data_IF_464736131352
#
_entry.id   IF_464736131352
#
_cell.length_a   1.000
_cell.length_b   1.000
_cell.length_c   1.000
_cell.angle_alpha   90.00
_cell.angle_beta   90.00
_cell.angle_gamma   90.00
#
_symmetry.space_group_name_H-M   'P 1'
#
loop_
_entity.id
_entity.type
_entity.pdbx_description
1 polymer ?
#
# COMPACT_ATOMS: atom_id res chain seq x y z
N UNK A 1 1.88 11.26 5.36
CA UNK A 1 0.83 11.33 5.01
C UNK A 1 -0.22 11.75 5.92
N UNK A 2 -0.67 10.87 7.30
CA UNK A 2 -1.82 11.05 7.92
C UNK A 2 -1.51 12.85 8.60
N UNK A 3 -0.72 13.25 8.70
CA UNK A 3 -1.08 14.41 9.76
C UNK A 3 -1.27 15.47 8.24
N UNK A 4 -1.10 15.21 7.17
CA UNK A 4 -1.33 16.70 5.81
C UNK A 4 -3.17 15.91 6.01
N UNK A 5 -3.50 14.66 5.70
CA UNK A 5 -4.96 14.26 5.77
C UNK A 5 -5.58 14.60 6.93
N UNK A 6 -4.89 14.62 8.09
CA UNK A 6 -5.70 14.75 9.18
C UNK A 6 -5.80 16.43 9.07
N UNK A 7 -5.15 17.55 8.91
CA UNK A 7 -5.34 18.83 8.67
C UNK A 7 -6.01 19.28 7.95
N UNK A 8 -6.40 18.59 6.30
CA UNK A 8 -7.25 18.56 5.67
C UNK A 8 -8.63 18.40 5.87
N UNK A 9 -8.92 17.63 6.34
CA UNK A 9 -9.90 16.77 7.17
C UNK A 9 -10.47 17.99 8.33
N UNK A 10 -10.06 18.68 9.14
CA UNK A 10 -10.05 19.81 9.86
C UNK A 10 -10.72 21.20 9.39
N UNK A 11 -9.93 21.33 8.46
CA UNK A 11 -10.29 22.19 7.48
C UNK A 11 -11.27 22.14 6.50
N UNK A 12 -12.04 20.91 6.07
CA UNK A 12 -12.84 20.42 4.77
C UNK A 12 -14.24 20.38 6.51
N UNK A 13 -14.00 20.00 7.71
CA UNK A 13 -15.32 20.52 8.87
C UNK A 13 -15.49 21.68 8.61
N UNK A 14 -14.18 22.45 8.90
CA UNK A 14 -14.64 23.74 9.34
C UNK A 14 -15.60 24.61 7.92
N UNK A 15 -15.36 24.20 7.00
CA UNK A 15 -16.04 24.80 5.86
C UNK A 15 -17.25 24.68 5.38
N UNK A 16 -17.70 23.16 6.52
CA UNK A 16 -19.22 23.25 6.67
C UNK A 16 -19.88 24.05 7.32
N UNK A 17 -19.48 24.83 8.12
CA UNK A 17 -19.70 25.84 8.92
C UNK A 17 -20.46 27.07 7.84
N UNK A 18 -22.10 27.05 8.53
CA UNK A 18 -22.46 28.23 7.07
C UNK A 18 -22.32 29.23 7.36
N UNK A 19 -21.39 29.86 7.70
CA UNK A 19 -21.25 31.36 8.14
C UNK A 19 -20.98 32.24 6.76
N UNK A 20 -21.79 33.70 6.91
CA UNK A 20 -21.30 34.07 5.77
C UNK A 20 -20.31 34.89 5.25
N UNK A 21 -19.19 34.94 6.15
CA UNK A 21 -17.64 35.61 5.83
C UNK A 21 -16.64 34.51 5.43
N UNK A 22 -17.16 32.99 5.21
CA UNK A 22 -16.58 31.81 5.08
C UNK A 22 -16.65 30.71 3.41
N UNK A 23 -17.98 31.93 3.18
CA UNK A 23 -17.80 31.77 1.38
C UNK A 23 -16.91 31.62 0.49
N UNK A 24 -15.84 32.19 0.54
CA UNK A 24 -14.48 32.35 -0.01
C UNK A 24 -13.86 31.53 0.46
N UNK A 25 -13.57 31.14 1.89
CA UNK A 25 -12.87 29.99 2.36
C UNK A 25 -13.03 28.73 1.64
N UNK A 26 -14.38 28.58 2.22
CA UNK A 26 -14.79 26.99 0.89
C UNK A 26 -14.81 27.10 -0.23
N UNK A 27 -15.12 28.07 -0.87
CA UNK A 27 -14.39 27.47 -2.20
C UNK A 27 -13.18 27.22 -2.27
N UNK A 28 -12.20 28.05 -1.81
CA UNK A 28 -10.78 27.66 -1.46
C UNK A 28 -10.23 26.45 -1.09
N UNK A 29 -10.62 25.85 -0.37
CA UNK A 29 -10.80 24.23 0.43
C UNK A 29 -11.38 23.25 -0.06
N UNK A 30 -12.12 24.03 -0.92
CA UNK A 30 -12.89 22.86 -1.81
C UNK A 30 -11.72 22.73 -2.64
N UNK A 31 -11.71 23.11 -3.89
CA UNK A 31 -10.16 23.31 -4.64
C UNK A 31 -9.01 22.39 -4.25
N UNK A 32 -8.52 23.41 -3.16
CA UNK A 32 -7.24 22.54 -2.66
C UNK A 32 -7.63 20.82 -1.65
N UNK A 33 -9.09 20.30 -1.55
CA UNK A 33 -9.16 19.23 -1.79
C UNK A 33 -9.08 18.51 -3.02
N UNK A 34 -9.62 19.11 -3.84
CA UNK A 34 -9.91 18.47 -5.43
C UNK A 34 -8.54 18.00 -5.73
N UNK A 35 -7.42 19.52 -5.69
CA UNK A 35 -6.48 19.11 -6.12
C UNK A 35 -5.39 17.93 -5.46
N UNK A 36 -5.55 18.02 -4.04
CA UNK A 36 -5.07 17.36 -3.00
C UNK A 36 -5.30 15.58 -3.22
N UNK A 37 -6.33 15.33 -3.82
CA UNK A 37 -7.00 14.01 -3.85
C UNK A 37 -6.77 13.77 -5.48
N UNK A 38 -6.65 14.63 -6.06
CA UNK A 38 -6.35 14.29 -7.40
C UNK A 38 -4.42 13.71 -7.54
N UNK A 39 -4.02 14.59 -7.01
CA UNK A 39 -2.37 14.59 -6.78
C UNK A 39 -2.26 12.96 -6.66
N UNK A 40 -2.82 12.78 -5.00
CA UNK A 40 -3.12 11.59 -4.36
C UNK A 40 -3.34 10.26 -4.84
N UNK A 41 -4.11 9.74 -5.85
CA UNK A 41 -4.93 9.45 -6.62
C UNK A 41 -3.67 9.22 -8.33
N UNK A 42 -3.48 10.14 -8.75
CA UNK A 42 -2.57 10.38 -9.90
C UNK A 42 -1.34 9.27 -9.37
N UNK A 43 -0.62 9.53 -8.12
CA UNK A 43 0.19 8.99 -7.64
C UNK A 43 0.60 7.63 -6.97
N UNK A 44 -0.85 6.86 -7.17
CA UNK A 44 -1.41 5.38 -6.74
C UNK A 44 -1.30 5.04 -7.97
N UNK A 45 -1.93 5.70 -9.28
CA UNK A 45 -2.23 5.17 -10.27
C UNK A 45 -1.02 4.92 -11.08
N UNK A 46 -0.35 5.46 -11.00
CA UNK A 46 1.32 5.84 -12.00
C UNK A 46 2.48 5.75 -10.45
N UNK A 47 2.73 4.55 -10.08
CA UNK A 47 3.84 4.38 -9.32
C UNK A 47 4.54 4.21 -9.86
N UNK A 48 5.84 5.72 -9.48
CA UNK A 48 6.76 6.06 -10.42
C UNK A 48 7.85 4.72 -10.53
N UNK A 49 8.33 5.01 -12.08
CA UNK A 49 8.99 3.18 -12.34
C UNK A 49 10.43 2.74 -11.39
N UNK A 50 10.60 2.27 -10.62
CA UNK A 50 11.41 2.20 -10.42
C UNK A 50 12.95 1.29 -11.05
N UNK A 51 13.48 2.53 -11.12
CA UNK A 51 14.65 1.51 -12.14
C UNK A 51 15.50 1.16 -11.19
N UNK A 52 15.98 -0.27 -11.45
CA UNK A 52 16.62 -0.99 -10.65
C UNK A 52 15.29 -2.28 -10.53
N UNK A 53 14.16 -2.68 -11.01
CA UNK A 53 13.30 -3.87 -10.86
C UNK A 53 13.44 -4.53 -11.16
N UNK A 54 13.57 -5.61 -10.38
CA UNK A 54 13.48 -7.37 -10.95
C UNK A 54 12.78 -7.92 -11.34
N UNK A 55 12.15 -8.74 -11.87
CA UNK A 55 10.92 -9.20 -12.11
C UNK A 55 10.86 -10.76 -11.50
N UNK A 56 9.48 -11.32 -10.72
CA UNK A 56 9.76 -12.06 -9.94
C UNK A 56 8.20 -13.19 -10.77
N UNK A 57 8.52 -14.26 -11.06
CA UNK A 57 7.27 -15.32 -11.45
C UNK A 57 7.19 -16.31 -10.40
N UNK A 58 6.52 -15.64 -9.71
CA UNK A 58 5.62 -16.00 -8.43
C UNK A 58 4.71 -17.26 -8.22
N UNK A 59 4.94 -18.49 -8.49
CA UNK A 59 3.98 -19.46 -8.76
C UNK A 59 3.28 -19.89 -7.24
N UNK A 60 1.92 -20.49 -7.25
CA UNK A 60 1.47 -20.93 -5.73
C UNK A 60 0.91 -22.08 -6.03
N UNK A 61 1.83 -22.98 -5.44
CA UNK A 61 1.70 -24.40 -5.13
C UNK A 61 0.98 -25.14 -4.04
N UNK A 62 0.48 -24.22 -3.19
CA UNK A 62 -0.55 -24.42 -2.01
C UNK A 62 -1.63 -24.36 -2.87
N UNK A 63 -2.46 -25.56 -1.78
CA UNK A 63 -3.96 -25.83 -2.23
C UNK A 63 -5.41 -24.79 -2.34
N UNK A 64 -4.65 -23.38 -1.58
CA UNK A 64 -5.26 -22.44 -1.10
C UNK A 64 -4.86 -20.84 -2.09
N UNK A 65 -5.84 -20.52 -2.18
CA UNK A 65 -5.34 -18.91 -2.44
C UNK A 65 -4.17 -18.30 -1.70
N UNK A 66 -3.28 -18.00 -1.78
CA UNK A 66 -2.50 -17.23 -0.68
C UNK A 66 -2.25 -15.44 -1.38
N UNK A 67 -2.25 -15.17 -0.29
CA UNK A 67 -1.81 -13.56 -0.61
C UNK A 67 -0.54 -13.13 0.11
N UNK A 68 -0.11 -12.55 -0.78
CA UNK A 68 1.27 -12.62 -0.70
C UNK A 68 2.35 -10.94 -0.97
N UNK A 69 3.31 -11.11 -0.20
CA UNK A 69 4.35 -10.23 0.53
C UNK A 69 5.45 -9.88 0.37
N UNK A 70 6.41 -9.16 -0.61
CA UNK A 70 7.69 -8.66 -0.26
C UNK A 70 8.16 -8.11 0.51
N UNK A 71 9.43 -8.40 1.60
CA UNK A 71 9.76 -7.37 1.97
C UNK A 71 11.58 -7.22 2.08
N UNK A 72 11.77 -5.96 1.54
CA UNK A 72 13.10 -5.46 1.07
C UNK A 72 14.01 -5.40 2.28
N UNK A 73 14.96 -5.82 2.54
CA UNK A 73 15.40 -5.47 3.97
C UNK A 73 16.33 -4.63 3.43
N UNK A 74 16.92 -3.14 4.14
CA UNK A 74 17.21 -2.32 4.06
C UNK A 74 17.86 -1.80 5.35
N UNK A 75 18.64 -0.79 5.52
CA UNK A 75 20.04 -0.67 6.68
C UNK A 75 18.74 -0.33 7.94
N UNK A 76 18.13 0.31 7.76
CA UNK A 76 16.76 1.23 8.46
C UNK A 76 15.77 0.84 8.14
N UNK A 77 15.32 -0.81 8.53
CA UNK A 77 13.84 -1.18 8.34
C UNK A 77 13.44 -1.81 7.37
N UNK A 78 12.61 -2.15 7.02
CA UNK A 78 11.65 -2.80 5.97
C UNK A 78 10.80 -1.82 4.58
N UNK A 79 11.08 -1.91 3.42
CA UNK A 79 10.27 -1.62 2.65
C UNK A 79 9.16 -3.07 2.24
N UNK A 80 7.91 -2.86 2.38
CA UNK A 80 7.04 -3.80 2.66
C UNK A 80 6.20 -3.37 1.24
N UNK A 81 5.97 -4.30 0.04
CA UNK A 81 5.34 -4.31 -0.93
C UNK A 81 3.94 -5.65 -1.43
N UNK A 82 2.97 -5.24 -1.15
CA UNK A 82 1.98 -6.03 -1.51
C UNK A 82 1.87 -6.70 -2.73
N UNK A 83 2.24 -8.04 -2.97
CA UNK A 83 2.07 -8.72 -3.83
C UNK A 83 0.62 -9.51 -5.16
N UNK A 84 -0.34 -9.23 -3.94
CA UNK A 84 -1.40 -9.71 -4.53
C UNK A 84 -1.67 -10.95 -4.19
N UNK A 85 -2.93 -11.11 -4.12
CA UNK A 85 -3.72 -13.13 -3.92
C UNK A 85 -3.51 -13.68 -5.16
N UNK A 86 -2.86 -14.84 -4.90
CA UNK A 86 -2.49 -15.66 -5.79
C UNK A 86 -3.30 -16.82 -5.76
N UNK A 87 -4.38 -17.56 -7.04
CA UNK A 87 -4.84 -18.72 -6.49
C UNK A 87 -4.12 -19.90 -6.95
N UNK A 88 -4.52 -21.17 -6.14
CA UNK A 88 -3.85 -22.37 -6.31
C UNK A 88 -3.50 -22.43 -7.61
N UNK A 89 -2.30 -23.17 -8.27
CA UNK A 89 -1.64 -23.47 -9.53
C UNK A 89 -1.51 -22.74 -10.17
N UNK A 90 -2.14 -21.23 -10.08
CA UNK A 90 -1.72 -19.89 -10.74
C UNK A 90 -0.43 -19.34 -10.47
N UNK A 91 0.25 -18.67 -11.46
CA UNK A 91 1.40 -17.85 -11.32
C UNK A 91 0.73 -16.10 -11.60
N UNK A 92 1.43 -15.27 -10.64
CA UNK A 92 2.36 -13.55 -11.63
C UNK A 92 3.13 -13.31 -11.69
N UNK A 93 3.72 -12.69 -12.46
CA UNK A 93 4.60 -12.05 -12.61
C UNK A 93 4.61 -10.33 -11.89
N UNK A 94 5.57 -9.92 -10.78
CA UNK A 94 5.08 -9.05 -10.28
C UNK A 94 6.86 -8.25 -10.04
N UNK A 95 6.86 -7.04 -10.31
CA UNK A 95 8.14 -6.22 -9.94
C UNK A 95 8.49 -5.73 -8.78
N UNK A 96 9.65 -5.72 -8.39
CA UNK A 96 10.16 -5.26 -6.94
C UNK A 96 11.27 -4.43 -7.18
N UNK A 97 10.88 -3.19 -7.01
CA UNK A 97 12.10 -2.06 -6.61
C UNK A 97 13.50 -2.41 -5.71
N UNK A 98 14.53 -3.51 -6.34
CA UNK A 98 15.61 -3.65 -5.77
C UNK A 98 16.90 -2.67 -5.54
N UNK A 99 16.45 -1.35 -5.59
CA UNK A 99 17.52 -0.30 -5.45
C UNK A 99 18.22 -0.12 -4.58
N UNK A 100 18.25 -0.45 -3.33
CA UNK A 100 18.84 -0.19 -2.41
C UNK A 100 19.05 -1.47 -1.00
N UNK A 101 19.04 -2.15 -1.93
CA UNK A 101 19.44 -3.60 -1.12
C UNK A 101 19.23 -4.77 -2.32
N UNK A 102 19.98 -6.10 -1.91
CA UNK A 102 20.27 -7.38 -2.41
C UNK A 102 19.28 -8.11 -2.00
N UNK A 103 18.85 -7.92 -0.74
CA UNK A 103 18.52 -9.08 -0.05
C UNK A 103 16.73 -8.79 0.22
N UNK A 104 15.92 -9.56 0.00
CA UNK A 104 14.55 -9.63 0.02
C UNK A 104 13.70 -11.10 0.77
N UNK A 105 12.37 -10.80 1.74
CA UNK A 105 11.94 -12.32 1.74
C UNK A 105 10.42 -11.98 1.17
N UNK A 106 10.14 -13.06 0.95
CA UNK A 106 8.79 -13.39 0.24
C UNK A 106 8.12 -14.38 1.21
N UNK A 107 6.69 -13.50 1.69
CA UNK A 107 6.04 -14.11 2.98
C UNK A 107 4.74 -14.25 2.27
N UNK A 108 3.99 -15.37 2.50
CA UNK A 108 2.74 -16.16 2.29
C UNK A 108 1.67 -16.21 3.13
N UNK A 109 0.47 -15.78 3.11
CA UNK A 109 -0.38 -16.11 4.08
C UNK A 109 -2.24 -16.49 2.99
N UNK A 110 -2.17 -17.70 4.35
CA UNK A 110 -3.62 -18.11 4.26
C UNK A 110 -4.86 -17.50 5.00
N UNK A 111 -5.11 -16.93 4.68
CA UNK A 111 -6.02 -16.08 5.50
C UNK A 111 -5.30 -15.04 6.38
N UNK A 112 -5.60 -15.23 7.67
CA UNK A 112 -4.62 -14.51 9.20
C UNK A 112 -3.35 -15.25 9.29
N UNK A 113 -3.01 -16.66 8.58
CA UNK A 113 -2.13 -17.45 9.21
C UNK A 113 -0.90 -17.27 8.47
N UNK A 114 0.45 -17.06 8.36
CA UNK A 114 1.43 -17.29 7.32
C UNK A 114 2.03 -18.79 7.10
N UNK A 115 1.83 -19.04 5.80
CA UNK A 115 2.31 -21.02 5.49
C UNK A 115 3.60 -20.11 4.75
N UNK A 116 3.81 -19.72 4.56
CA UNK A 116 4.89 -19.28 3.75
C UNK A 116 5.71 -18.57 4.04
N UNK A 117 7.47 -18.83 4.24
CA UNK A 117 8.39 -17.77 4.13
C UNK A 117 9.65 -18.31 3.78
N UNK A 118 10.24 -17.25 2.93
CA UNK A 118 12.00 -17.49 2.12
C UNK A 118 12.45 -16.08 2.53
N UNK A 119 13.96 -16.15 2.31
CA UNK A 119 14.74 -15.65 2.39
C UNK A 119 15.18 -15.49 1.09
N UNK A 120 15.71 -14.05 -0.27
CA UNK A 120 16.18 -14.43 -1.25
C UNK A 120 17.04 -13.35 -0.99
N UNK A 121 18.59 -13.85 -2.02
CA UNK A 121 19.29 -12.73 -2.36
C UNK A 121 19.59 -12.74 -3.71
N UNK A 122 19.82 -11.71 -4.02
CA UNK A 122 19.21 -11.48 -5.67
C UNK A 122 21.41 -10.96 -6.24
N UNK A 123 21.56 -11.97 -6.78
CA UNK A 123 23.46 -11.89 -7.44
C UNK A 123 23.83 -10.83 -8.36
N UNK A 124 22.10 -11.13 -9.33
CA UNK A 124 22.22 -10.04 -10.57
C UNK A 124 20.96 -9.43 -10.98
N UNK A 125 20.20 -8.29 -10.75
CA UNK A 125 19.31 -7.66 -10.52
C UNK A 125 19.04 -7.99 -11.89
N UNK A 126 19.46 -7.75 -13.19
CA UNK A 126 18.91 -7.81 -14.54
C UNK A 126 18.37 -9.63 -14.76
N UNK A 127 18.50 -10.37 -13.54
CA UNK A 127 17.42 -11.80 -14.12
C UNK A 127 16.45 -12.43 -13.58
N UNK A 128 15.22 -12.58 -14.40
CA UNK A 128 14.40 -12.50 -13.90
C UNK A 128 14.10 -14.13 -13.12
N UNK A 129 13.93 -13.88 -11.88
CA UNK A 129 13.25 -14.63 -10.74
C UNK A 129 12.37 -15.66 -10.65
N UNK A 130 12.30 -17.23 -10.74
CA UNK A 130 11.18 -18.19 -10.82
C UNK A 130 10.99 -18.66 -9.50
N UNK A 131 9.99 -18.21 -8.40
CA UNK A 131 9.87 -18.64 -7.44
C UNK A 131 8.68 -19.71 -6.86
N UNK A 132 8.52 -21.04 -6.90
CA UNK A 132 7.60 -21.56 -6.30
C UNK A 132 6.87 -21.59 -4.88
N UNK A 133 5.93 -21.33 -4.70
CA UNK A 133 5.38 -21.25 -3.28
C UNK A 133 4.51 -22.44 -2.52
N UNK A 134 5.10 -23.36 -1.95
CA UNK A 134 4.90 -24.52 -1.74
C UNK A 134 4.49 -24.67 -0.05
N UNK A 135 3.99 -25.69 0.84
CA UNK A 135 3.97 -25.15 2.30
C UNK A 135 5.22 -25.52 2.88
N UNK A 136 6.15 -24.09 2.83
CA UNK A 136 7.24 -24.02 3.16
C UNK A 136 7.50 -22.71 4.05
N UNK A 137 7.78 -23.10 5.38
CA UNK A 137 7.64 -22.51 6.27
C UNK A 137 9.67 -22.32 6.78
N UNK A 138 10.49 -21.58 6.32
CA UNK A 138 11.63 -21.86 6.53
C UNK A 138 12.04 -20.97 6.92
N UNK A 139 13.25 -21.94 7.89
CA UNK A 139 14.30 -21.63 8.57
C UNK A 139 14.96 -20.89 9.31
N UNK A 140 14.07 -20.60 9.77
CA UNK A 140 14.35 -19.48 11.47
C UNK A 140 13.03 -18.82 11.68
N UNK A 141 12.49 -19.13 12.71
CA UNK A 141 11.43 -18.90 13.46
C UNK A 141 11.71 -16.83 14.14
N UNK A 142 13.30 -16.92 14.16
CA UNK A 142 12.78 -15.80 14.59
C UNK A 142 12.78 -14.90 13.25
N UNK A 143 13.34 -14.37 11.86
CA UNK A 143 12.46 -14.10 10.36
C UNK A 143 11.42 -14.11 10.39
N UNK A 144 10.91 -15.30 10.35
CA UNK A 144 9.19 -15.37 10.30
C UNK A 144 8.52 -14.75 11.10
N UNK A 145 8.60 -14.82 12.03
CA UNK A 145 7.98 -13.73 13.74
C UNK A 145 8.48 -12.37 13.24
N UNK A 146 9.56 -11.76 12.74
CA UNK A 146 9.32 -10.53 12.02
C UNK A 146 9.16 -10.26 11.19
N UNK A 147 8.91 -11.08 9.86
CA UNK A 147 8.19 -10.80 9.17
C UNK A 147 7.08 -10.41 9.15
N UNK A 148 6.43 -11.45 10.31
CA UNK A 148 4.93 -11.39 10.19
C UNK A 148 4.23 -9.95 10.68
N UNK A 149 5.34 -9.85 12.07
CA UNK A 149 4.68 -8.47 12.63
C UNK A 149 5.16 -7.22 11.76
N UNK A 150 5.85 -7.42 10.76
CA UNK A 150 6.12 -6.26 9.80
C UNK A 150 4.70 -6.41 9.29
N UNK A 151 4.26 -7.15 8.31
CA UNK A 151 3.47 -7.41 7.65
C UNK A 151 2.08 -7.11 8.18
N UNK A 152 1.55 -7.53 9.73
CA UNK A 152 0.61 -6.96 10.53
C UNK A 152 0.85 -5.49 10.32
N UNK A 153 1.61 -4.87 10.94
CA UNK A 153 1.47 -3.44 10.46
C UNK A 153 1.58 -2.71 9.77
N UNK A 154 2.41 -3.17 8.48
CA UNK A 154 1.85 -2.84 7.46
C UNK A 154 0.55 -2.43 6.44
N UNK A 155 -0.72 -3.88 7.03
CA UNK A 155 -1.91 -3.80 7.14
C UNK A 155 -2.22 -3.41 7.44
N UNK A 156 -2.33 -2.87 8.98
CA UNK A 156 -3.02 -1.72 9.92
C UNK A 156 -2.77 -0.46 9.81
N UNK A 157 -1.87 0.07 8.95
CA UNK A 157 -1.39 1.11 8.87
C UNK A 157 -2.50 1.85 7.27
N UNK A 158 -1.95 0.69 6.24
CA UNK A 158 -3.50 0.81 4.99
C UNK A 158 -4.67 1.26 5.43
N UNK A 159 -4.63 0.19 6.36
CA UNK A 159 -6.90 -0.06 6.78
C UNK A 159 -6.84 1.67 7.43
N UNK A 160 -5.55 1.89 8.60
CA UNK A 160 -5.85 3.26 8.94
C UNK A 160 -5.90 4.30 7.91
N UNK A 161 -4.86 4.66 6.97
CA UNK A 161 -4.88 5.62 5.92
C UNK A 161 -6.52 5.36 5.15
N UNK A 162 -6.59 3.99 4.50
CA UNK A 162 -7.55 4.13 3.89
C UNK A 162 -9.11 5.14 4.75
N UNK A 163 -9.24 4.55 5.72
CA UNK A 163 -10.09 5.25 6.51
C UNK A 163 -10.32 6.63 6.63
N UNK A 164 -9.07 7.40 7.10
CA UNK A 164 -8.92 8.63 6.92
C UNK A 164 -8.63 9.32 5.40
N UNK A 165 -8.65 8.71 4.79
CA UNK A 165 -8.91 9.04 3.16
C UNK A 165 -10.42 8.81 2.63
N UNK A 166 -11.17 7.95 3.14
CA UNK A 166 -12.60 7.71 2.55
C UNK A 166 -13.38 9.07 3.87
N UNK A 167 -12.96 9.12 5.05
CA UNK A 167 -13.59 10.73 5.46
C UNK A 167 -13.50 11.87 4.68
N UNK A 168 -12.15 11.99 4.36
CA UNK A 168 -11.85 13.23 3.78
C UNK A 168 -12.89 13.35 2.14
N UNK A 169 -12.92 12.37 1.87
CA UNK A 169 -13.81 12.26 0.51
C UNK A 169 -14.84 12.39 0.55
N UNK A 170 -15.58 11.78 1.54
CA UNK A 170 -17.24 11.93 2.13
C UNK A 170 -17.39 13.37 2.11
N UNK A 171 -16.49 14.02 3.06
CA UNK A 171 -16.32 15.56 3.67
C UNK A 171 -16.64 16.49 2.45
N UNK A 172 -15.34 16.29 1.65
CA UNK A 172 -15.42 16.63 0.34
C UNK A 172 -16.39 16.71 -0.71
N UNK A 173 -16.78 15.82 -0.96
CA UNK A 173 -18.31 15.88 -1.69
C UNK A 173 -19.81 16.06 -0.78
N UNK A 174 -19.46 16.30 0.43
CA UNK A 174 -20.65 17.32 1.14
C UNK A 174 -20.49 18.75 0.98
N UNK A 175 -19.39 19.01 0.89
CA UNK A 175 -18.62 20.43 0.51
C UNK A 175 -19.21 20.86 -1.05
N UNK A 176 -18.87 19.99 -2.03
CA UNK A 176 -18.79 20.12 -3.28
C UNK A 176 -20.88 20.18 -3.82
N UNK A 177 -21.01 19.04 -2.92
CA UNK A 177 -23.11 19.64 -3.21
C UNK A 177 -23.67 20.38 -2.89
N UNK A 178 -22.97 20.92 -1.33
CA UNK A 178 -23.43 22.35 -1.03
C UNK A 178 -23.20 23.33 -1.45
N UNK A 179 -22.56 23.22 -1.99
CA UNK A 179 -21.55 24.78 -3.07
C UNK A 179 -22.77 24.54 -4.47
N UNK A 180 -23.21 23.69 -4.72
CA UNK A 180 -23.75 23.20 -6.34
C UNK A 180 -25.10 23.65 -5.84
N UNK A 181 -25.75 23.21 -4.42
CA UNK A 181 -27.28 23.61 -4.10
C UNK A 181 -27.12 25.34 -3.82
N UNK A 182 -26.57 25.67 -4.10
CA UNK A 182 -26.82 27.25 -3.37
C UNK A 182 -26.98 28.21 -4.79
N UNK A 183 -26.94 27.78 -5.52
CA UNK A 183 -27.58 28.20 -7.01
C UNK A 183 -29.52 27.98 -6.76
#
# INVERSE_FOLDING_TARGET
>A
METLSFVLFILLLISLVRINSLKIYRKIITVVGVLFFGYWIFNKIYPNPVGGSIAIQLVNKHPQTLDFYSLEVLDKGYNIAHLEDIRSEHYRVCHLGMKDTDEFWLVAFSGKKMVYFTQHIVGNKNEDLYIEANNYLNQSAKLSNIAEKQIRLYKREGLRDAVWVTFCFLILFINIVSLIKKK
#
